data_IF_460268532030
#
_entry.id   IF_460268532030
#
_cell.length_a   1.000
_cell.length_b   1.000
_cell.length_c   1.000
_cell.angle_alpha   90.00
_cell.angle_beta   90.00
_cell.angle_gamma   90.00
#
_symmetry.space_group_name_H-M   'P 1'
#
loop_
_entity.id
_entity.type
_entity.pdbx_description
1 polymer ?
#
# COMPACT_ATOMS: atom_id res chain seq x y z
N UNK A 1 -3.85 -20.61 34.93
CA UNK A 1 -3.30 -20.10 33.68
C UNK A 1 -3.34 -20.60 32.15
N UNK A 2 -4.92 -21.51 32.21
CA UNK A 2 -5.29 -22.37 31.09
C UNK A 2 -6.26 -21.55 30.50
N UNK A 3 -7.20 -20.82 30.76
CA UNK A 3 -8.14 -20.23 29.96
C UNK A 3 -7.87 -19.00 29.52
N UNK A 4 -6.98 -18.30 29.15
CA UNK A 4 -6.43 -17.06 28.31
C UNK A 4 -5.42 -18.26 27.52
N UNK A 5 -4.92 -19.33 27.66
CA UNK A 5 -4.27 -20.09 26.41
C UNK A 5 -5.31 -20.50 25.61
N UNK A 6 -6.44 -20.67 26.09
CA UNK A 6 -7.92 -21.46 24.92
C UNK A 6 -8.55 -20.22 23.96
N UNK A 7 -8.22 -19.22 24.97
CA UNK A 7 -8.96 -17.74 24.13
C UNK A 7 -8.20 -17.33 23.52
N UNK A 8 -6.70 -17.24 23.55
CA UNK A 8 -5.71 -17.13 22.28
C UNK A 8 -5.83 -18.29 20.83
N UNK A 9 -5.90 -19.25 21.54
CA UNK A 9 -6.18 -20.64 20.72
C UNK A 9 -7.46 -20.63 19.79
N UNK A 10 -8.40 -20.48 20.32
CA UNK A 10 -9.48 -20.11 19.82
C UNK A 10 -10.01 -19.12 18.70
N UNK A 11 -8.89 -17.55 18.77
CA UNK A 11 -9.01 -16.76 18.30
C UNK A 11 -8.15 -16.57 16.54
N UNK A 12 -6.93 -17.44 17.11
CA UNK A 12 -5.56 -17.75 15.61
C UNK A 12 -6.57 -18.95 15.03
N UNK A 13 -7.34 -19.82 15.12
CA UNK A 13 -7.97 -20.91 14.45
C UNK A 13 -9.17 -19.83 14.09
N UNK A 14 -10.03 -19.20 14.47
CA UNK A 14 -10.70 -18.33 13.65
C UNK A 14 -10.08 -17.62 12.61
N UNK A 15 -9.10 -16.74 12.84
CA UNK A 15 -8.45 -15.83 12.11
C UNK A 15 -7.84 -17.26 10.97
N UNK A 16 -7.14 -18.08 10.92
CA UNK A 16 -6.48 -18.87 10.15
C UNK A 16 -7.60 -19.40 9.02
N UNK A 17 -8.97 -20.22 9.75
CA UNK A 17 -10.43 -20.36 8.98
C UNK A 17 -10.91 -18.60 7.98
N UNK A 18 -10.32 -17.50 8.35
CA UNK A 18 -11.34 -16.41 7.66
C UNK A 18 -9.84 -16.50 6.14
N UNK A 19 -8.32 -16.17 6.84
CA UNK A 19 -7.39 -16.47 6.10
C UNK A 19 -7.87 -17.49 4.98
N UNK A 20 -7.84 -18.91 5.00
CA UNK A 20 -8.42 -20.12 4.14
C UNK A 20 -9.46 -19.30 3.85
N UNK A 21 -10.63 -18.71 3.59
CA UNK A 21 -11.80 -18.16 3.10
C UNK A 21 -11.20 -17.43 2.12
N UNK A 22 -10.52 -16.70 2.33
CA UNK A 22 -10.08 -15.04 1.50
C UNK A 22 -9.34 -16.05 0.20
N UNK A 23 -8.38 -16.64 0.67
CA UNK A 23 -7.64 -17.44 -0.54
C UNK A 23 -8.52 -18.05 -1.68
N UNK A 24 -9.13 -19.10 -1.08
CA UNK A 24 -10.32 -20.03 -1.34
C UNK A 24 -11.20 -18.86 -2.57
N UNK A 25 -11.61 -17.52 -2.05
CA UNK A 25 -12.01 -16.83 -3.08
C UNK A 25 -11.21 -16.29 -3.49
N UNK A 26 -10.28 -15.40 -3.48
CA UNK A 26 -9.27 -15.54 -4.62
C UNK A 26 -8.64 -16.19 -5.91
N UNK A 27 -8.65 -17.35 -5.49
CA UNK A 27 -8.41 -18.31 -6.63
C UNK A 27 -9.67 -19.06 -7.16
N UNK A 28 -10.74 -18.03 -6.89
CA UNK A 28 -12.32 -18.32 -7.63
C UNK A 28 -12.15 -17.27 -8.27
N UNK A 29 -11.51 -16.17 -8.20
CA UNK A 29 -11.71 -15.36 -9.49
C UNK A 29 -11.69 -15.27 -10.71
N UNK A 30 -12.24 -15.02 -11.70
CA UNK A 30 -12.02 -15.36 -12.88
C UNK A 30 -12.32 -13.54 -13.51
N UNK A 31 -12.29 -13.38 -13.69
CA UNK A 31 -12.78 -11.61 -14.32
C UNK A 31 -11.27 -11.14 -14.94
N UNK A 32 -11.24 -10.38 -16.21
CA UNK A 32 -9.77 -9.46 -15.71
C UNK A 32 -9.56 -8.59 -14.79
N UNK A 33 -7.93 -8.88 -15.15
CA UNK A 33 -7.09 -8.42 -13.96
C UNK A 33 -7.22 -9.05 -12.28
N UNK A 34 -7.61 -10.31 -12.30
CA UNK A 34 -8.13 -10.71 -11.20
C UNK A 34 -6.37 -11.90 -11.11
N UNK A 35 -5.45 -11.90 -11.83
CA UNK A 35 -4.14 -12.55 -11.93
C UNK A 35 -3.30 -11.59 -12.32
N UNK A 36 -1.90 -11.76 -10.89
CA UNK A 36 -0.94 -11.49 -11.41
C UNK A 36 0.24 -11.54 -11.96
N UNK A 37 0.39 -10.66 -12.92
CA UNK A 37 1.08 -11.47 -14.42
C UNK A 37 2.70 -10.51 -14.41
N UNK A 38 3.10 -10.00 -13.34
CA UNK A 38 4.60 -9.38 -12.95
C UNK A 38 5.34 -10.61 -12.01
N UNK A 39 6.49 -10.41 -12.20
CA UNK A 39 7.38 -11.45 -11.35
C UNK A 39 7.41 -10.65 -9.73
N UNK A 40 6.87 -10.99 -8.27
CA UNK A 40 7.41 -10.15 -7.17
C UNK A 40 8.46 -11.00 -7.12
N UNK A 41 8.94 -10.25 -6.08
CA UNK A 41 10.95 -9.63 -5.45
C UNK A 41 11.56 -10.43 -6.84
N UNK A 42 11.80 -9.97 -7.79
CA UNK A 42 12.70 -10.17 -9.23
C UNK A 42 13.92 -9.86 -9.13
N UNK A 43 14.86 -10.25 -9.76
CA UNK A 43 16.38 -10.03 -9.81
C UNK A 43 16.20 -8.75 -10.29
N UNK A 44 17.40 -7.62 -9.31
CA UNK A 44 17.21 -6.23 -9.45
C UNK A 44 17.80 -6.01 -11.18
N UNK A 45 17.13 -4.94 -12.11
CA UNK A 45 17.56 -4.44 -12.89
C UNK A 45 18.77 -3.81 -13.10
N UNK A 46 19.42 -3.57 -13.95
CA UNK A 46 20.43 -2.63 -14.23
C UNK A 46 19.57 -1.37 -14.51
N UNK A 47 20.20 -0.14 -13.81
CA UNK A 47 19.43 1.39 -14.10
C UNK A 47 19.46 1.40 -15.60
N UNK A 48 18.56 2.01 -16.47
CA UNK A 48 18.18 2.75 -17.24
C UNK A 48 18.07 4.40 -17.02
N UNK A 49 18.78 5.65 -17.36
CA UNK A 49 18.50 6.58 -17.49
C UNK A 49 17.52 7.32 -18.50
N UNK A 50 16.44 6.85 -19.16
CA UNK A 50 15.74 6.91 -20.12
C UNK A 50 14.30 6.44 -19.49
N UNK A 51 14.48 5.06 -18.59
CA UNK A 51 13.52 4.54 -18.14
C UNK A 51 11.96 5.85 -17.24
N UNK A 52 10.88 5.73 -17.86
CA UNK A 52 9.85 6.32 -17.17
C UNK A 52 8.94 5.81 -16.27
N UNK A 53 8.94 5.36 -15.10
CA UNK A 53 8.27 4.80 -13.80
C UNK A 53 7.43 5.64 -13.53
N UNK A 54 6.02 5.31 -13.32
CA UNK A 54 4.58 5.96 -12.77
C UNK A 54 4.73 4.68 -11.20
N UNK A 55 5.00 5.52 -10.32
CA UNK A 55 4.51 4.69 -8.94
C UNK A 55 3.04 5.09 -8.30
N UNK A 56 2.91 3.66 -7.99
CA UNK A 56 1.28 3.95 -7.10
C UNK A 56 1.49 3.70 -5.49
N UNK A 57 0.92 3.90 -5.48
CA UNK A 57 0.17 3.82 -3.63
C UNK A 57 -0.87 2.85 -3.85
N UNK A 58 -1.20 2.28 -2.68
CA UNK A 58 -2.40 1.36 -3.03
C UNK A 58 -3.47 1.43 -1.85
N UNK A 59 -3.39 1.67 -0.80
CA UNK A 59 -4.02 1.92 0.16
C UNK A 59 -4.45 3.58 0.18
N UNK A 60 -6.03 3.81 0.33
CA UNK A 60 -6.45 4.54 -0.14
C UNK A 60 -6.27 5.44 -1.41
N UNK A 61 -6.08 4.96 -1.99
CA UNK A 61 -5.06 5.47 -3.53
C UNK A 61 -5.83 4.64 -4.91
N UNK A 62 -5.31 3.83 -4.78
CA UNK A 62 -6.25 2.61 -5.90
C UNK A 62 -7.97 2.59 -5.49
N UNK A 63 -8.01 2.17 -4.57
CA UNK A 63 -9.47 2.50 -3.82
C UNK A 63 -9.42 3.45 -2.64
N UNK A 64 -10.81 4.22 -2.95
CA UNK A 64 -11.08 5.29 -2.03
C UNK A 64 -10.91 5.35 -0.10
N UNK A 65 -10.84 6.03 -0.07
CA UNK A 65 -10.19 5.86 1.91
C UNK A 65 -12.06 5.90 2.37
N UNK A 66 -13.37 5.97 1.57
CA UNK A 66 -14.69 6.08 2.00
C UNK A 66 -14.67 4.49 2.01
N UNK A 67 -14.02 3.76 1.52
CA UNK A 67 -14.31 1.99 1.40
C UNK A 67 -13.95 1.33 3.22
N UNK A 68 -13.59 2.52 3.94
CA UNK A 68 -13.36 2.24 5.42
C UNK A 68 -12.35 1.26 6.36
N UNK A 69 -11.50 0.54 4.77
CA UNK A 69 -10.60 -0.65 5.24
C UNK A 69 -9.34 -0.22 6.35
N UNK A 70 -9.12 1.08 6.28
CA UNK A 70 -8.44 1.61 7.34
C UNK A 70 -8.91 1.54 8.58
N UNK A 71 -10.21 1.65 8.91
CA UNK A 71 -11.45 2.02 9.93
C UNK A 71 -11.11 -0.27 11.08
N UNK A 72 -11.41 -0.95 9.40
CA UNK A 72 -11.45 -2.50 9.65
C UNK A 72 -10.19 -2.69 10.16
N UNK A 73 -8.98 -2.07 9.67
CA UNK A 73 -7.91 -2.58 10.22
C UNK A 73 -7.04 -1.66 11.31
N UNK A 74 -7.66 -0.55 11.54
CA UNK A 74 -6.90 -0.13 13.04
C UNK A 74 -7.95 -0.70 14.05
N UNK A 75 -9.41 -1.33 14.38
CA UNK A 75 -9.86 -1.92 14.51
C UNK A 75 -8.96 -3.51 15.15
N UNK A 76 -8.48 -4.23 13.80
CA UNK A 76 -7.69 -5.26 14.23
C UNK A 76 -6.34 -4.95 14.92
N UNK A 77 -5.93 -4.36 14.49
CA UNK A 77 -4.82 -3.56 15.29
C UNK A 77 -4.99 -3.52 16.93
N UNK A 78 -5.75 -2.69 17.35
CA UNK A 78 -6.31 -2.81 18.59
C UNK A 78 -6.71 -4.22 19.28
N UNK A 79 -7.62 -4.86 18.49
CA UNK A 79 -8.07 -6.25 18.77
C UNK A 79 -6.55 -7.19 19.48
N UNK A 80 -5.64 -6.91 18.00
CA UNK A 80 -4.53 -7.84 18.05
C UNK A 80 -3.48 -6.85 19.78
N UNK A 81 -3.69 -5.81 19.73
CA UNK A 81 -2.61 -5.40 21.23
C UNK A 81 -3.71 -5.70 22.56
N UNK A 82 -5.29 -5.61 22.33
CA UNK A 82 -5.47 -6.47 23.73
C UNK A 82 -5.70 -7.32 23.89
N UNK A 83 -4.84 -8.64 23.17
CA UNK A 83 -4.97 -9.85 23.05
C UNK A 83 -3.53 -10.79 23.41
N UNK A 84 -2.65 -9.41 22.40
CA UNK A 84 -1.04 -10.07 22.34
C UNK A 84 -0.35 -9.57 23.42
N UNK A 85 -0.91 -8.08 23.99
CA UNK A 85 -0.05 -7.24 25.06
C UNK A 85 -0.47 -6.99 25.59
N UNK A 86 -1.88 -7.46 25.86
CA UNK A 86 -2.66 -7.31 27.51
C UNK A 86 -3.04 -5.74 27.61
N UNK A 87 -2.61 -5.05 26.60
CA UNK A 87 -3.40 -3.32 26.98
C UNK A 87 -5.08 -3.30 26.96
N UNK A 88 -5.27 -2.43 28.12
CA UNK A 88 -6.60 -1.84 27.48
C UNK A 88 -6.65 -1.30 26.00
N UNK A 89 -7.92 -1.13 25.64
CA UNK A 89 -8.27 -0.56 24.19
C UNK A 89 -8.14 1.04 24.11
N UNK A 90 -8.20 1.90 25.43
CA UNK A 90 -7.41 3.48 25.35
C UNK A 90 -5.80 3.38 25.17
N UNK A 91 -5.15 2.63 25.74
CA UNK A 91 -3.94 2.35 25.46
C UNK A 91 -3.37 1.82 24.10
N UNK A 92 -3.71 0.39 23.51
CA UNK A 92 -3.76 0.01 22.38
C UNK A 92 -3.76 1.87 21.52
N UNK A 93 -5.45 2.22 21.18
CA UNK A 93 -5.36 3.20 20.13
C UNK A 93 -4.37 4.37 20.10
N UNK A 94 -3.96 4.76 21.20
CA UNK A 94 -2.80 6.05 21.15
C UNK A 94 -1.63 5.17 21.15
N UNK A 95 -1.47 3.99 21.22
CA UNK A 95 -0.38 3.10 20.90
C UNK A 95 -0.14 3.00 19.52
N UNK A 96 -0.95 2.65 18.98
CA UNK A 96 -1.85 2.73 17.41
C UNK A 96 -1.34 4.23 16.20
N UNK A 97 -1.71 4.80 17.07
CA UNK A 97 -1.67 6.47 16.57
C UNK A 97 -0.59 7.25 16.59
N UNK A 98 -0.01 6.89 17.75
CA UNK A 98 1.92 7.31 17.89
C UNK A 98 2.95 6.75 17.00
N UNK A 99 2.91 5.47 17.06
CA UNK A 99 3.60 4.60 15.87
C UNK A 99 3.24 4.77 14.65
N UNK A 100 2.24 5.15 14.09
CA UNK A 100 1.31 5.53 12.74
C UNK A 100 2.27 7.07 12.52
N UNK A 101 1.55 8.28 13.67
CA UNK A 101 2.46 9.33 13.58
C UNK A 101 3.74 9.06 13.12
N UNK A 102 4.41 8.76 13.85
CA UNK A 102 6.28 8.87 14.55
C UNK A 102 6.75 7.88 13.31
N UNK A 103 6.33 6.87 12.89
CA UNK A 103 6.94 5.90 12.14
C UNK A 103 6.63 5.04 10.11
N UNK A 104 5.13 6.11 10.29
CA UNK A 104 4.68 5.99 9.15
C UNK A 104 3.82 4.94 8.79
N UNK A 105 4.38 3.89 9.67
CA UNK A 105 3.72 2.36 9.92
C UNK A 105 3.26 2.19 11.44
N UNK A 106 2.07 1.77 11.59
CA UNK A 106 2.53 1.72 13.02
C UNK A 106 3.55 -0.22 13.79
N UNK A 107 3.50 -0.79 12.49
CA UNK A 107 4.13 -2.24 12.78
C UNK A 107 5.65 -2.03 13.16
N UNK A 108 6.38 -0.60 12.98
CA UNK A 108 7.88 -0.25 13.09
C UNK A 108 7.94 0.05 14.23
N UNK A 109 6.81 0.84 14.98
CA UNK A 109 7.07 0.72 16.25
C UNK A 109 6.74 -0.45 17.26
N UNK A 110 6.03 -1.21 16.90
CA UNK A 110 6.06 -2.20 17.92
C UNK A 110 7.11 -3.07 17.79
N UNK A 111 7.58 -3.60 16.58
CA UNK A 111 8.68 -4.47 16.41
C UNK A 111 9.69 -3.70 17.28
N UNK A 112 10.41 -2.50 16.71
CA UNK A 112 11.12 -1.66 17.77
C UNK A 112 11.10 -1.86 19.48
N UNK A 113 9.82 -1.10 19.85
CA UNK A 113 9.41 -1.22 21.27
C UNK A 113 8.78 -2.28 22.43
N UNK A 114 7.96 -3.21 21.68
CA UNK A 114 7.42 -4.42 21.91
C UNK A 114 7.52 -5.18 21.37
N UNK A 115 8.54 -6.07 20.79
CA UNK A 115 8.93 -7.24 20.44
C UNK A 115 8.17 -7.89 19.80
N UNK A 116 7.39 -7.21 18.96
CA UNK A 116 6.54 -7.87 18.23
C UNK A 116 7.00 -8.73 16.55
N UNK A 117 6.40 -9.67 16.58
CA UNK A 117 6.75 -10.10 15.04
C UNK A 117 6.15 -10.06 13.81
N UNK A 118 6.59 -8.98 12.84
CA UNK A 118 6.06 -8.07 12.01
C UNK A 118 4.99 -9.32 11.01
N UNK A 119 5.38 -10.44 11.11
CA UNK A 119 4.71 -11.56 10.37
C UNK A 119 3.60 -12.46 10.58
N UNK A 120 3.81 -12.12 12.59
CA UNK A 120 2.53 -12.86 13.38
C UNK A 120 1.48 -11.76 13.13
N UNK A 121 1.68 -10.77 13.41
CA UNK A 121 1.07 -9.44 13.38
C UNK A 121 0.23 -9.34 11.94
N UNK A 122 1.10 -8.92 10.72
CA UNK A 122 0.38 -9.61 9.20
C UNK A 122 -0.48 -10.51 8.97
N UNK A 123 -0.48 -11.70 9.39
CA UNK A 123 -1.56 -12.80 9.89
C UNK A 123 -1.97 -12.59 10.69
N UNK A 124 -2.16 -11.57 11.72
CA UNK A 124 -3.41 -11.64 12.06
C UNK A 124 -4.22 -10.40 12.39
N UNK A 125 -3.75 -9.46 11.79
CA UNK A 125 -4.21 -8.63 11.21
C UNK A 125 -4.62 -8.26 9.55
N UNK A 126 -4.10 -8.06 9.08
CA UNK A 126 -3.96 -7.41 7.94
C UNK A 126 -4.60 -9.16 6.81
N UNK A 127 -3.72 -10.18 6.67
CA UNK A 127 -4.16 -11.15 6.00
C UNK A 127 -5.66 -11.75 6.73
N UNK A 128 -5.60 -11.35 7.68
CA UNK A 128 -6.93 -11.94 8.25
C UNK A 128 -8.44 -11.19 7.40
N UNK A 129 -8.15 -9.54 7.29
CA UNK A 129 -9.45 -8.86 6.77
C UNK A 129 -10.21 -9.70 5.57
N UNK A 130 -11.50 -9.17 5.48
CA UNK A 130 -11.95 -9.87 4.77
C UNK A 130 -12.37 -8.98 3.44
N UNK A 131 -11.44 -8.28 2.81
CA UNK A 131 -11.40 -7.66 2.00
C UNK A 131 -12.32 -7.86 0.48
N UNK A 132 -12.48 -8.84 0.18
CA UNK A 132 -13.24 -9.39 -0.88
C UNK A 132 -15.01 -8.87 -0.80
N UNK A 133 -15.07 -8.48 0.44
CA UNK A 133 -16.70 -8.01 0.78
C UNK A 133 -16.50 -6.55 0.32
N UNK A 134 -15.29 -6.05 0.32
CA UNK A 134 -15.59 -4.07 0.21
C UNK A 134 -15.10 -4.12 -1.36
N UNK A 135 -13.59 -4.72 -1.52
CA UNK A 135 -13.20 -4.17 -2.86
C UNK A 135 -13.56 -5.26 -3.75
N UNK A 136 -14.24 -4.49 -5.02
CA UNK A 136 -14.61 -5.24 -6.31
C UNK A 136 -13.98 -4.85 -7.48
N UNK A 137 -14.10 -5.03 -8.33
CA UNK A 137 -13.47 -4.81 -10.03
C UNK A 137 -13.83 -3.46 -9.87
N UNK A 138 -13.00 -2.44 -10.47
CA UNK A 138 -13.12 -0.85 -10.73
C UNK A 138 -12.58 -1.12 -12.16
N UNK A 139 -14.10 -1.09 -13.13
CA UNK A 139 -14.05 -0.81 -14.70
C UNK A 139 -13.14 0.77 -15.16
N UNK A 140 -13.60 1.83 -13.94
CA UNK A 140 -12.75 3.07 -14.33
C UNK A 140 -11.54 3.02 -14.40
N UNK A 141 -11.43 2.97 -12.88
CA UNK A 141 -9.54 2.94 -12.80
C UNK A 141 -8.83 1.47 -13.59
N UNK A 142 -9.59 0.45 -14.21
CA UNK A 142 -8.82 -0.34 -15.41
C UNK A 142 -8.62 0.33 -16.62
N UNK A 143 -9.43 1.10 -16.86
CA UNK A 143 -9.66 1.76 -18.04
C UNK A 143 -8.55 3.21 -17.63
N UNK A 144 -8.77 3.40 -17.23
CA UNK A 144 -8.01 4.52 -16.63
C UNK A 144 -5.88 4.36 -16.63
N UNK A 145 -5.89 3.37 -16.13
CA UNK A 145 -4.37 2.41 -15.67
C UNK A 145 -4.58 1.78 -17.71
N UNK A 146 -4.86 1.30 -18.32
CA UNK A 146 -4.68 0.58 -19.78
C UNK A 146 -4.56 2.02 -20.48
N UNK A 147 -5.17 2.95 -20.63
CA UNK A 147 -4.87 4.54 -21.28
C UNK A 147 -3.20 4.96 -20.77
N UNK A 148 -2.80 4.57 -19.51
CA UNK A 148 -1.91 5.25 -19.22
C UNK A 148 -0.73 4.03 -19.83
N UNK A 149 -0.91 3.02 -19.59
CA UNK A 149 0.24 1.57 -20.63
C UNK A 149 -0.13 2.48 -21.85
N UNK A 150 -0.65 2.37 -22.51
CA UNK A 150 -0.84 2.30 -23.91
C UNK A 150 -0.41 4.11 -24.48
N UNK A 151 -0.50 4.93 -23.87
CA UNK A 151 0.09 6.11 -24.23
C UNK A 151 1.56 6.07 -24.42
N UNK A 152 2.52 5.15 -24.36
CA UNK A 152 3.36 5.20 -25.32
C UNK A 152 4.56 6.63 -24.49
N UNK A 153 3.94 6.84 -23.06
CA UNK A 153 4.48 7.87 -22.37
C UNK A 153 5.28 7.39 -21.19
N UNK A 154 4.73 6.10 -20.66
CA UNK A 154 5.22 5.68 -19.21
C UNK A 154 5.92 4.28 -19.97
N UNK A 155 7.21 3.76 -19.12
CA UNK A 155 7.30 2.41 -19.57
C UNK A 155 6.94 1.11 -18.60
N UNK A 156 6.76 1.83 -17.15
CA UNK A 156 6.50 0.94 -16.68
C UNK A 156 5.39 1.46 -15.96
N UNK A 157 4.56 0.73 -15.19
CA UNK A 157 3.38 1.02 -14.01
C UNK A 157 3.91 0.51 -12.66
N UNK A 158 4.16 0.77 -11.55
CA UNK A 158 4.78 0.45 -10.41
C UNK A 158 3.91 0.22 -9.13
N UNK A 159 3.68 -0.67 -8.19
CA UNK A 159 3.27 -1.02 -7.11
C UNK A 159 4.21 -0.25 -6.29
N UNK A 160 3.88 1.12 -5.02
CA UNK A 160 4.82 0.90 -4.05
C UNK A 160 4.09 1.49 -2.51
N UNK A 161 4.21 0.20 -2.39
CA UNK A 161 3.20 0.64 -0.82
C UNK A 161 3.83 0.05 0.93
N UNK A 162 3.09 1.01 1.17
CA UNK A 162 4.15 0.61 3.11
C UNK A 162 3.12 -0.63 3.59
N UNK A 163 2.20 -1.45 3.05
CA UNK A 163 1.82 -2.85 3.41
C UNK A 163 2.86 -3.69 3.05
N UNK A 164 2.46 -5.38 3.55
CA UNK A 164 3.21 -6.31 2.77
C UNK A 164 2.88 -7.32 1.88
N UNK A 165 3.46 -7.66 0.72
CA UNK A 165 2.74 -8.23 -0.42
C UNK A 165 1.98 -8.57 -0.68
N UNK A 166 1.47 -9.78 0.32
CA UNK A 166 0.37 -10.26 0.57
C UNK A 166 -1.61 -9.38 0.29
N UNK A 167 -1.14 -8.88 1.28
CA UNK A 167 -2.64 -7.08 0.65
C UNK A 167 -2.35 -6.70 -0.26
N UNK A 168 -0.64 -6.09 -0.82
CA UNK A 168 -0.82 -5.56 -1.80
C UNK A 168 -1.26 -6.18 -3.32
N UNK A 169 -0.82 -7.43 -3.15
CA UNK A 169 -1.56 -8.47 -4.07
C UNK A 169 -2.77 -8.89 -4.08
N UNK A 170 -3.30 -8.85 -2.75
CA UNK A 170 -4.90 -9.03 -3.08
C UNK A 170 -5.62 -7.78 -3.40
N UNK A 171 -5.25 -7.13 -2.94
CA UNK A 171 -6.15 -5.40 -3.36
C UNK A 171 -6.01 -5.31 -4.71
N UNK A 172 -4.98 -5.65 -5.10
CA UNK A 172 -4.77 -5.06 -6.74
C UNK A 172 -6.23 -6.63 -7.86
N UNK A 173 -5.77 -7.88 -7.01
CA UNK A 173 -6.81 -8.75 -7.68
C UNK A 173 -8.19 -8.01 -7.58
N UNK A 174 -8.42 -7.84 -6.45
CA UNK A 174 -9.53 -8.00 -6.22
C UNK A 174 -10.64 -6.63 -6.80
N UNK A 175 -9.41 -5.57 -7.21
CA UNK A 175 -9.72 -4.39 -8.08
C UNK A 175 -9.67 -4.81 -9.88
N UNK A 176 -9.58 -6.10 -10.13
CA UNK A 176 -9.22 -6.08 -11.38
C UNK A 176 -8.19 -5.28 -12.37
N UNK A 177 -7.38 -4.85 -11.66
CA UNK A 177 -5.95 -4.00 -11.76
C UNK A 177 -4.31 -4.83 -12.04
N UNK A 178 -4.11 -6.13 -11.60
CA UNK A 178 -3.18 -7.07 -11.34
C UNK A 178 -2.31 -7.02 -12.26
N UNK A 179 -2.94 -7.22 -13.65
CA UNK A 179 -2.51 -7.61 -14.68
C UNK A 179 -1.46 -6.44 -15.62
N UNK A 180 -2.25 -5.06 -14.52
CA UNK A 180 -1.88 -3.65 -15.35
C UNK A 180 -0.44 -2.84 -14.64
N UNK A 181 0.29 -3.39 -13.58
CA UNK A 181 1.34 -3.34 -13.33
C UNK A 181 2.61 -4.44 -13.90
N UNK A 182 3.90 -3.62 -13.56
CA UNK A 182 5.27 -4.07 -14.07
C UNK A 182 6.23 -4.93 -13.11
N UNK A 183 5.41 -4.28 -11.95
CA UNK A 183 5.99 -4.63 -10.55
C UNK A 183 5.53 -3.80 -9.57
N UNK A 184 6.40 -4.61 -8.19
CA UNK A 184 6.19 -4.05 -6.60
C UNK A 184 7.31 -4.01 -5.92
N UNK A 185 7.37 -2.69 -5.02
CA UNK A 185 7.75 -2.12 -3.82
C UNK A 185 6.89 -2.28 -2.91
N UNK A 186 6.97 -3.20 -1.89
CA UNK A 186 6.33 -3.17 -0.35
C UNK A 186 7.51 -3.28 0.54
N UNK A 187 6.68 -2.72 1.85
CA UNK A 187 7.50 -2.96 2.99
C UNK A 187 7.88 -4.28 3.57
N UNK A 188 9.09 -4.88 3.26
CA UNK A 188 9.10 -6.11 3.97
C UNK A 188 9.16 -6.86 5.37
N UNK A 189 8.12 -7.28 5.79
CA UNK A 189 7.86 -7.48 7.26
C UNK A 189 8.84 -9.22 7.59
N UNK A 190 9.86 -9.75 7.09
CA UNK A 190 10.68 -9.84 7.31
C UNK A 190 12.04 -9.68 7.58
N UNK A 191 12.28 -8.48 7.85
CA UNK A 191 13.59 -8.02 8.03
C UNK A 191 13.15 -7.15 9.03
N UNK A 192 12.36 -7.17 10.32
CA UNK A 192 12.08 -6.83 12.08
C UNK A 192 12.90 -5.46 12.27
N UNK A 193 13.91 -5.52 12.11
CA UNK A 193 14.89 -4.63 12.54
C UNK A 193 15.23 -3.30 12.08
N UNK A 194 15.09 -3.53 10.35
CA UNK A 194 15.03 -2.89 9.50
C UNK A 194 13.95 -2.33 8.51
N UNK A 195 12.93 -2.22 9.09
CA UNK A 195 11.62 -2.43 8.19
C UNK A 195 11.74 -0.37 7.52
N UNK A 196 11.92 -0.71 6.06
CA UNK A 196 11.94 0.66 4.92
C UNK A 196 10.52 0.73 4.66
N UNK A 197 9.69 1.87 5.29
CA UNK A 197 8.63 2.26 4.50
C UNK A 197 8.95 3.39 4.04
N UNK A 198 7.78 4.11 3.60
CA UNK A 198 7.61 5.56 3.11
C UNK A 198 7.23 6.08 4.84
N UNK A 199 7.57 7.66 4.66
CA UNK A 199 8.14 8.50 3.73
C UNK A 199 9.31 8.51 3.70
N UNK A 200 10.05 7.45 4.39
CA UNK A 200 11.75 7.72 4.61
C UNK A 200 12.44 7.38 3.19
N UNK A 201 13.40 8.25 2.46
CA UNK A 201 14.08 7.70 1.53
C UNK A 201 14.47 6.65 1.18
N UNK A 202 14.97 6.26 1.95
CA UNK A 202 15.45 4.90 1.38
C UNK A 202 14.52 3.68 0.79
N UNK A 203 13.37 4.08 1.17
CA UNK A 203 12.32 3.47 0.78
C UNK A 203 11.93 3.09 -0.87
N UNK A 204 12.07 5.04 -1.29
CA UNK A 204 11.79 5.67 -2.40
C UNK A 204 13.36 5.22 -3.10
N UNK A 205 14.71 5.35 -3.11
CA UNK A 205 15.66 4.57 -3.58
C UNK A 205 15.25 2.71 -3.50
N UNK A 206 14.98 2.77 -2.84
CA UNK A 206 14.40 0.94 -2.86
C UNK A 206 13.32 0.70 -4.41
N UNK A 207 12.21 1.12 -4.59
CA UNK A 207 11.57 1.92 -5.43
C UNK A 207 12.44 1.77 -6.33
N UNK A 208 13.48 2.64 -6.65
CA UNK A 208 14.00 3.30 -8.00
C UNK A 208 15.05 2.20 -8.13
N UNK A 209 15.45 1.41 -7.41
CA UNK A 209 16.48 0.28 -7.55
C UNK A 209 15.55 -1.00 -8.53
N UNK A 210 14.48 -1.54 -7.64
CA UNK A 210 13.49 -2.61 -7.91
C UNK A 210 13.18 -2.16 -9.38
N UNK A 211 12.56 -0.91 -9.71
CA UNK A 211 12.00 -0.39 -11.15
C UNK A 211 13.11 -0.42 -12.15
N UNK A 212 14.00 -0.25 -11.31
CA UNK A 212 15.11 0.00 -12.78
C UNK A 212 15.17 0.96 -12.92
N UNK A 213 14.60 2.22 -12.67
CA UNK A 213 14.81 3.38 -13.05
C UNK A 213 15.98 4.09 -12.78
N UNK A 214 16.51 4.83 -13.87
CA UNK A 214 18.12 5.23 -13.72
C UNK A 214 18.16 6.89 -12.80
N UNK A 215 17.05 7.51 -13.30
CA UNK A 215 16.88 8.94 -12.49
C UNK A 215 15.43 9.43 -11.81
N UNK A 216 15.20 10.02 -11.05
CA UNK A 216 14.05 10.33 -10.44
C UNK A 216 13.43 11.58 -11.26
N UNK A 217 14.18 12.14 -11.97
CA UNK A 217 13.31 13.32 -13.07
C UNK A 217 12.74 12.44 -14.21
N UNK A 218 12.43 11.17 -14.28
CA UNK A 218 11.92 10.25 -15.10
C UNK A 218 10.42 9.70 -14.60
N UNK A 219 10.32 10.25 -13.20
CA UNK A 219 9.42 9.56 -12.19
C UNK A 219 7.83 10.07 -12.39
N UNK A 220 6.96 9.70 -12.22
CA UNK A 220 5.75 10.42 -11.88
C UNK A 220 5.14 9.40 -10.41
N UNK A 221 4.85 10.04 -9.72
CA UNK A 221 3.91 9.45 -8.11
C UNK A 221 2.88 10.05 -7.81
N UNK A 222 2.24 9.05 -7.01
CA UNK A 222 0.66 9.48 -7.08
C UNK A 222 0.47 8.42 -5.43
N UNK A 223 0.23 9.61 -4.38
CA UNK A 223 0.00 8.89 -3.34
C UNK A 223 -1.40 9.58 -2.16
N UNK A 224 -1.90 9.16 -0.96
CA UNK A 224 -2.43 10.13 -0.53
C UNK A 224 -1.77 10.44 1.04
N UNK A 225 -0.41 10.23 0.95
CA UNK A 225 -0.06 11.10 1.96
C UNK A 225 1.18 12.34 1.43
N UNK A 226 0.92 13.20 2.30
CA UNK A 226 1.14 14.62 1.92
C UNK A 226 2.62 14.54 2.20
N UNK A 227 3.26 13.77 3.44
CA UNK A 227 4.05 13.29 4.05
C UNK A 227 5.07 12.59 2.65
N UNK A 228 4.70 11.59 2.24
CA UNK A 228 5.27 10.91 1.03
C UNK A 228 5.34 11.64 -0.52
N UNK A 229 4.35 12.29 -0.27
CA UNK A 229 4.66 13.30 -1.65
C UNK A 229 5.71 14.14 -1.63
N UNK A 230 6.10 14.91 -0.29
CA UNK A 230 6.78 15.87 0.03
C UNK A 230 8.15 14.80 -0.04
N UNK A 231 8.23 13.84 0.39
CA UNK A 231 9.67 12.82 -0.35
C UNK A 231 10.06 12.82 -1.41
N UNK A 232 8.64 12.19 -2.05
CA UNK A 232 9.30 12.07 -3.77
C UNK A 232 9.85 13.74 -4.38
N UNK A 233 8.72 14.89 -4.00
CA UNK A 233 9.25 16.04 -4.45
C UNK A 233 10.78 16.34 -4.62
N UNK A 234 11.08 16.29 -3.01
CA UNK A 234 12.74 16.50 -2.40
C UNK A 234 14.02 15.47 -2.61
N UNK A 235 13.35 14.43 -3.67
CA UNK A 235 14.20 13.52 -4.36
C UNK A 235 14.26 13.76 -5.85
N UNK A 236 13.66 14.82 -6.07
CA UNK A 236 13.86 15.31 -7.55
C UNK A 236 12.40 14.50 -8.13
N UNK A 237 11.39 14.00 -8.03
CA UNK A 237 10.53 13.80 -8.62
C UNK A 237 9.88 14.78 -9.15
N UNK A 238 9.42 15.25 -10.09
CA UNK A 238 9.06 16.43 -10.80
C UNK A 238 7.26 16.48 -10.84
N UNK A 239 6.93 14.86 -11.12
CA UNK A 239 5.66 15.15 -11.18
C UNK A 239 4.88 13.87 -9.79
N UNK A 240 4.51 14.76 -8.96
CA UNK A 240 3.69 14.15 -7.61
C UNK A 240 2.14 14.39 -7.63
N UNK A 241 1.27 13.73 -7.49
CA UNK A 241 -0.13 13.89 -7.10
C UNK A 241 -0.67 13.44 -5.60
N UNK A 242 -1.00 14.44 -5.21
CA UNK A 242 -1.47 14.07 -3.76
C UNK A 242 -3.03 13.48 -3.78
N UNK A 243 -3.52 12.48 -3.82
CA UNK A 243 -5.18 12.14 -3.90
C UNK A 243 -5.36 12.81 -2.32
N UNK A 244 -6.63 13.55 -2.62
CA UNK A 244 -7.23 14.18 -0.92
C UNK A 244 -8.75 13.84 -1.55
N UNK A 245 -9.23 12.80 -0.79
CA UNK A 245 -10.53 12.38 -1.35
C UNK A 245 -11.93 13.94 -0.54
N UNK A 246 -11.98 13.67 0.61
CA UNK A 246 -12.19 14.79 1.38
C UNK A 246 -11.44 15.90 1.88
N UNK A 247 -10.63 15.51 2.79
CA UNK A 247 -9.97 16.72 3.59
C UNK A 247 -8.44 15.86 3.47
N UNK A 248 -7.87 16.73 4.10
CA UNK A 248 -6.14 16.18 3.96
C UNK A 248 -6.16 16.07 5.53
N UNK A 249 -5.34 14.87 5.76
CA UNK A 249 -5.44 14.35 7.31
C UNK A 249 -4.13 14.78 7.80
N UNK A 250 -3.76 15.28 9.01
CA UNK A 250 -2.83 16.26 9.58
C UNK A 250 -1.91 15.33 9.92
N UNK A 251 -2.43 13.94 9.98
CA UNK A 251 -1.57 13.04 10.64
C UNK A 251 -0.67 12.32 9.25
N UNK A 252 -1.19 12.49 8.32
CA UNK A 252 0.08 12.15 7.01
C UNK A 252 0.86 13.30 6.35
N UNK A 253 0.73 14.62 7.10
CA UNK A 253 1.12 15.64 6.58
C UNK A 253 0.54 16.51 5.47
N UNK A 254 0.90 17.85 5.46
CA UNK A 254 -0.02 18.60 4.86
C UNK A 254 0.08 18.54 3.28
N UNK A 255 -0.73 18.84 1.95
CA UNK A 255 0.24 18.97 1.10
C UNK A 255 0.82 19.63 0.53
N UNK A 256 2.05 19.48 0.62
CA UNK A 256 3.47 20.00 -0.24
C UNK A 256 3.42 21.09 -1.13
N UNK A 257 3.67 22.05 -1.62
CA UNK A 257 4.01 23.25 -2.40
C UNK A 257 4.79 22.37 -4.05
N UNK A 258 4.38 22.68 -4.73
CA UNK A 258 4.64 21.75 -5.86
C UNK A 258 3.80 20.59 -6.08
N UNK A 259 3.17 20.00 -5.31
CA UNK A 259 2.35 18.84 -5.79
C UNK A 259 1.07 19.32 -6.23
N UNK A 260 0.47 18.47 -7.13
CA UNK A 260 -1.07 18.71 -7.78
C UNK A 260 -1.74 18.18 -7.34
N UNK A 261 -2.79 18.64 -6.75
CA UNK A 261 -4.33 17.47 -6.07
C UNK A 261 -5.29 17.11 -6.71
N UNK A 262 -5.31 15.96 -6.45
CA UNK A 262 -6.94 15.00 -7.16
C UNK A 262 -7.06 14.73 -6.12
N UNK A 263 -8.72 14.05 -6.30
CA UNK A 263 -10.24 13.75 -5.09
C UNK A 263 -9.68 11.79 -5.30
N UNK A 264 -9.62 11.66 -6.80
CA UNK A 264 -10.15 10.17 -7.23
C UNK A 264 -8.79 9.90 -8.02
N UNK A 265 -8.44 8.35 -7.66
CA UNK A 265 -7.23 7.80 -8.76
C UNK A 265 -7.63 7.94 -10.52
N UNK A 266 -8.65 8.05 -10.74
CA UNK A 266 -9.42 8.12 -12.17
C UNK A 266 -9.02 10.10 -12.79
N UNK A 267 -8.82 10.70 -11.72
CA UNK A 267 -8.57 12.01 -12.24
C UNK A 267 -7.21 12.49 -12.78
N UNK A 268 -6.19 11.51 -13.11
CA UNK A 268 -5.38 10.89 -13.24
C UNK A 268 -4.74 12.24 -14.54
N UNK A 269 -5.46 12.13 -15.45
CA UNK A 269 -5.47 13.28 -16.87
C UNK A 269 -5.43 14.53 -16.16
N UNK A 270 -5.85 15.08 -15.44
CA UNK A 270 -6.29 16.41 -14.71
C UNK A 270 -4.65 16.60 -14.06
N UNK A 271 -4.36 15.72 -13.29
CA UNK A 271 -3.10 15.49 -12.82
C UNK A 271 -2.29 16.15 -13.85
N UNK A 272 -1.96 14.87 -14.76
CA UNK A 272 -0.78 14.44 -15.99
C UNK A 272 -1.22 14.38 -17.30
N UNK A 273 -1.69 15.60 -17.85
CA UNK A 273 -2.78 15.90 -19.00
C UNK A 273 -1.95 15.18 -20.15
N UNK A 274 -0.79 15.78 -19.91
CA UNK A 274 0.57 15.61 -21.05
C UNK A 274 0.50 13.71 -21.44
N UNK A 275 0.17 12.93 -20.38
CA UNK A 275 -0.01 11.18 -20.29
C UNK A 275 -1.24 10.82 -21.44
N UNK A 276 -2.62 11.48 -21.10
CA UNK A 276 -3.62 11.06 -21.99
C UNK A 276 -3.91 11.85 -22.98
N UNK A 277 -3.30 12.55 -23.47
CA UNK A 277 -2.91 13.31 -25.02
C UNK A 277 -2.64 12.42 -26.07
N UNK A 278 -3.41 11.73 -27.30
CA UNK A 278 -2.91 11.32 -27.67
C UNK A 278 -1.86 12.31 -29.19
N UNK A 279 -0.90 11.58 -29.39
CA UNK A 279 0.49 11.96 -30.10
C UNK A 279 -0.20 12.20 -31.73
#
# INVERSE_FOLDING_TARGET
MTIATDACNEHRLKVYREIKANEEHLNSLDHDGSKVTFVVDQEIPEPDENLRVFYFDIDNCLYPSSTRIHDLMQIAIVNYFEKQLGLDKVHAEELNRTYYKQYGLAIRGLTLHNGIDPMDYNTLVDDALPLQHILKPNLKLRETLIRLRECGKIDKLWLFTNAYKNHALRCVRLLGIADLFDGITYCDYNHAESLICKPDPAAFEKAKRESGLGDFKNAYYVDDSGSNIKTGLSLGIPKCAHLVEDKVLDVLGKTPEGSIVIKDITDLDKAFPELFQIN
#
